data_IF_260969349687
#
_entry.id   IF_260969349687
#
_cell.length_a   1.000
_cell.length_b   1.000
_cell.length_c   1.000
_cell.angle_alpha   90.00
_cell.angle_beta   90.00
_cell.angle_gamma   90.00
#
_symmetry.space_group_name_H-M   'P 1'
#
loop_
_entity.id
_entity.type
_entity.pdbx_description
1 polymer ?
#
# COMPACT_ATOMS: atom_id res chain seq x y z
N UNK A 1 -13.53 38.65 13.68
CA UNK A 1 -14.75 38.55 13.90
C UNK A 1 -15.76 37.57 13.17
N UNK A 2 -16.49 37.06 13.56
CA UNK A 2 -17.48 36.00 13.28
C UNK A 2 -18.67 36.36 13.34
N UNK A 3 -19.84 36.16 12.48
CA UNK A 3 -21.10 36.04 12.55
C UNK A 3 -21.48 34.46 12.89
N UNK A 4 -21.88 34.12 14.01
CA UNK A 4 -22.28 33.02 14.55
C UNK A 4 -24.51 33.15 13.74
N UNK A 5 -24.79 32.26 13.45
CA UNK A 5 -26.08 32.11 12.78
C UNK A 5 -26.26 31.21 13.68
N UNK A 6 -27.85 31.39 14.64
CA UNK A 6 -28.52 30.75 15.32
C UNK A 6 -29.81 29.90 14.31
N UNK A 7 -29.89 29.15 14.42
CA UNK A 7 -31.47 28.96 13.73
C UNK A 7 -31.86 27.72 14.06
N UNK A 8 -33.29 27.61 14.75
CA UNK A 8 -34.12 26.45 15.78
C UNK A 8 -34.00 24.80 14.88
N UNK A 9 -34.00 23.87 16.18
CA UNK A 9 -34.42 22.78 16.56
C UNK A 9 -36.21 22.51 15.62
N UNK A 10 -35.97 21.21 14.55
CA UNK A 10 -37.58 21.19 14.61
C UNK A 10 -37.14 19.38 14.71
N UNK A 11 -38.31 19.09 16.01
CA UNK A 11 -38.14 17.62 16.34
C UNK A 11 -39.89 17.57 15.44
N UNK A 12 -39.18 16.51 14.60
CA UNK A 12 -40.23 15.13 13.98
C UNK A 12 -40.21 14.21 14.33
N UNK A 13 -41.07 13.37 14.98
CA UNK A 13 -40.96 11.64 15.45
C UNK A 13 -42.26 11.41 14.64
N UNK A 14 -41.85 10.94 13.70
CA UNK A 14 -42.76 9.95 13.55
C UNK A 14 -42.54 8.23 13.14
N UNK A 15 -43.09 7.54 14.30
CA UNK A 15 -42.93 5.93 14.12
C UNK A 15 -43.57 5.22 13.32
N UNK A 16 -42.71 4.40 12.46
CA UNK A 16 -43.72 3.17 11.64
C UNK A 16 -42.63 1.94 12.26
N UNK A 17 -43.68 1.06 13.09
CA UNK A 17 -43.12 -0.42 12.97
C UNK A 17 -44.20 -1.06 11.59
N UNK A 18 -43.06 -2.25 11.28
CA UNK A 18 -43.63 -3.40 10.53
C UNK A 18 -43.07 -4.59 10.70
N UNK A 19 -43.42 -5.25 11.44
CA UNK A 19 -43.18 -7.18 12.05
C UNK A 19 -43.40 -7.43 10.59
N UNK A 20 -42.32 -8.40 10.19
CA UNK A 20 -41.86 -9.20 9.41
C UNK A 20 -41.67 -10.71 10.40
N UNK A 21 -42.20 -11.45 10.78
CA UNK A 21 -41.69 -13.03 11.19
C UNK A 21 -41.09 -13.85 10.19
N UNK A 22 -40.49 -14.64 9.88
CA UNK A 22 -40.52 -15.66 9.11
C UNK A 22 -39.42 -16.96 10.18
N UNK A 23 -39.79 -17.14 10.40
CA UNK A 23 -39.44 -19.24 10.99
C UNK A 23 -39.83 -19.93 10.30
N UNK A 24 -38.79 -20.59 10.30
CA UNK A 24 -38.78 -21.74 10.03
C UNK A 24 -38.02 -22.78 10.88
N UNK A 25 -38.87 -23.04 11.75
CA UNK A 25 -38.44 -24.45 12.75
C UNK A 25 -38.80 -25.71 12.18
N UNK A 26 -37.61 -26.29 12.33
CA UNK A 26 -38.19 -27.82 11.48
C UNK A 26 -37.65 -28.83 12.89
N UNK A 27 -38.37 -29.25 13.26
CA UNK A 27 -38.13 -30.44 14.55
C UNK A 27 -38.13 -31.92 14.58
N UNK A 28 -36.49 -32.27 14.84
CA UNK A 28 -36.60 -33.98 15.98
C UNK A 28 -36.69 -34.48 14.62
N UNK A 29 -36.08 -35.87 14.15
CA UNK A 29 -35.59 -36.69 15.42
C UNK A 29 -34.46 -37.37 15.33
N UNK A 30 -33.55 -37.88 16.53
CA UNK A 30 -32.41 -38.31 16.79
C UNK A 30 -32.40 -39.76 16.30
N UNK A 31 -31.73 -40.63 15.24
CA UNK A 31 -31.82 -41.68 15.50
C UNK A 31 -30.23 -42.40 15.67
N UNK A 32 -29.82 -42.94 16.76
CA UNK A 32 -28.82 -43.17 17.44
C UNK A 32 -28.12 -44.06 16.29
N UNK A 33 -26.62 -44.04 16.03
CA UNK A 33 -25.93 -45.41 16.04
C UNK A 33 -24.83 -44.78 16.78
N UNK A 34 -24.13 -45.96 17.13
CA UNK A 34 -22.77 -45.89 17.97
C UNK A 34 -21.69 -46.05 17.52
N UNK A 35 -20.32 -45.52 17.14
CA UNK A 35 -19.42 -46.29 17.01
C UNK A 35 -18.76 -46.84 15.76
N UNK A 36 -17.11 -46.49 15.10
CA UNK A 36 -16.07 -45.98 16.22
C UNK A 36 -15.63 -44.91 15.67
N UNK A 37 -14.18 -44.03 16.78
CA UNK A 37 -13.05 -43.21 15.62
C UNK A 37 -12.38 -43.20 14.38
N UNK A 38 -13.02 -42.73 13.53
CA UNK A 38 -11.43 -42.84 12.52
C UNK A 38 -11.12 -41.21 12.65
N UNK A 39 -9.77 -41.63 12.50
CA UNK A 39 -8.32 -41.10 12.93
C UNK A 39 -8.56 -39.67 12.22
N UNK A 40 -8.04 -38.22 12.92
CA UNK A 40 -7.87 -37.17 11.94
C UNK A 40 -6.96 -37.68 10.58
N UNK A 41 -7.69 -37.41 9.10
CA UNK A 41 -6.97 -36.89 8.29
C UNK A 41 -6.29 -36.12 8.22
N UNK A 42 -5.27 -35.73 8.63
CA UNK A 42 -4.55 -34.40 8.44
C UNK A 42 -4.54 -33.93 6.85
N UNK A 43 -5.36 -33.05 5.93
CA UNK A 43 -5.34 -32.72 4.91
C UNK A 43 -4.50 -31.37 5.13
N UNK A 44 -3.41 -31.83 4.42
CA UNK A 44 -2.54 -30.69 4.04
C UNK A 44 -3.57 -29.52 3.80
N UNK A 45 -3.35 -28.33 4.94
CA UNK A 45 -3.68 -27.06 3.90
C UNK A 45 -2.61 -26.85 2.86
N UNK A 46 -3.67 -26.96 1.38
CA UNK A 46 -2.90 -26.38 0.23
C UNK A 46 -2.82 -24.71 0.68
N UNK A 47 -1.32 -24.62 1.39
CA UNK A 47 -0.77 -23.49 1.29
C UNK A 47 -0.59 -22.43 0.06
N UNK A 48 -1.65 -21.78 -0.27
CA UNK A 48 -2.20 -21.40 -1.81
C UNK A 48 -0.39 -20.67 -2.01
N UNK A 49 0.09 -21.19 -2.88
CA UNK A 49 1.36 -20.51 -3.48
C UNK A 49 1.31 -19.07 -3.40
N UNK A 50 2.11 -18.16 -2.76
CA UNK A 50 2.00 -17.25 -2.58
C UNK A 50 2.95 -16.94 -3.83
N UNK A 51 2.90 -16.43 -4.37
CA UNK A 51 3.53 -16.12 -6.07
C UNK A 51 5.24 -15.75 -4.77
N UNK A 52 6.01 -16.38 -4.36
CA UNK A 52 7.69 -16.04 -4.63
C UNK A 52 8.61 -16.29 -6.25
N UNK A 53 7.70 -15.33 -6.90
CA UNK A 53 8.42 -14.88 -7.98
C UNK A 53 9.70 -14.19 -7.29
N UNK A 54 10.72 -14.55 -7.90
CA UNK A 54 12.44 -13.48 -7.89
C UNK A 54 11.88 -11.85 -7.59
N UNK A 55 11.50 -11.38 -6.61
CA UNK A 55 11.57 -10.28 -5.96
C UNK A 55 12.97 -9.64 -6.53
N UNK A 56 13.33 -8.69 -7.11
CA UNK A 56 14.62 -7.81 -6.80
C UNK A 56 14.47 -7.26 -5.29
N UNK A 57 15.37 -7.36 -4.57
CA UNK A 57 15.63 -6.47 -3.03
C UNK A 57 16.97 -5.22 -3.33
N UNK A 58 16.13 -4.40 -3.08
CA UNK A 58 17.37 -2.96 -2.78
C UNK A 58 17.41 -2.63 -1.63
N UNK A 59 18.58 -1.68 -0.97
CA UNK A 59 19.11 -0.98 -0.57
C UNK A 59 19.32 0.21 -0.28
N UNK A 60 17.95 1.15 0.51
CA UNK A 60 18.29 2.70 0.21
C UNK A 60 19.31 3.29 1.45
N UNK A 61 20.12 3.72 1.41
CA UNK A 61 20.64 4.46 2.17
C UNK A 61 20.86 6.14 2.24
N UNK A 62 20.25 6.69 3.42
CA UNK A 62 20.59 8.20 3.47
C UNK A 62 21.14 8.48 4.57
N UNK A 63 22.75 8.70 4.48
CA UNK A 63 23.98 9.42 5.81
C UNK A 63 23.90 7.53 5.94
N UNK A 64 24.19 7.35 7.45
CA UNK A 64 23.72 6.42 8.04
C UNK A 64 22.30 5.40 8.18
N UNK A 65 21.40 5.87 7.69
CA UNK A 65 20.26 5.61 8.33
C UNK A 65 20.53 4.66 6.72
N UNK A 66 19.59 3.29 7.08
CA UNK A 66 19.30 2.01 5.71
C UNK A 66 17.80 1.68 5.65
N UNK A 67 17.05 1.55 4.97
CA UNK A 67 15.87 0.97 5.11
C UNK A 67 15.97 -0.17 3.99
N UNK A 68 15.50 -1.48 3.80
CA UNK A 68 15.09 -2.46 2.55
C UNK A 68 14.23 -2.08 1.93
N UNK A 69 13.67 -2.48 0.39
CA UNK A 69 12.67 -2.32 -0.21
C UNK A 69 12.85 -3.92 -1.57
N UNK A 70 11.41 -3.68 -1.98
CA UNK A 70 11.51 -4.90 -3.04
C UNK A 70 11.04 -4.55 -4.40
N UNK A 71 11.42 -4.68 -5.08
CA UNK A 71 10.97 -3.70 -6.39
C UNK A 71 9.58 -5.15 -7.40
N UNK A 72 8.59 -4.28 -7.66
CA UNK A 72 7.20 -4.81 -7.78
C UNK A 72 7.91 -5.54 -9.55
N UNK A 73 6.83 -6.53 -10.34
CA UNK A 73 7.14 -7.07 -11.47
C UNK A 73 6.37 -6.82 -12.38
N UNK A 74 6.66 -5.17 -12.81
CA UNK A 74 6.52 -4.50 -14.24
C UNK A 74 7.49 -3.95 -14.66
N UNK A 75 7.36 -3.56 -16.01
CA UNK A 75 7.94 -2.92 -16.76
C UNK A 75 9.25 -1.57 -16.72
N UNK A 76 8.39 -0.69 -15.59
CA UNK A 76 9.28 0.17 -15.16
C UNK A 76 10.21 -0.30 -14.34
N UNK A 77 9.76 -1.21 -13.43
CA UNK A 77 10.39 -1.40 -12.04
C UNK A 77 11.88 -2.48 -12.78
N UNK A 78 11.48 -3.23 -13.56
CA UNK A 78 12.62 -4.06 -13.83
C UNK A 78 13.89 -3.07 -14.86
N UNK A 79 13.60 -1.74 -15.38
CA UNK A 79 14.16 -0.93 -15.77
C UNK A 79 14.90 -0.02 -14.73
N UNK A 80 14.08 0.61 -13.88
CA UNK A 80 14.45 1.07 -12.92
C UNK A 80 15.78 0.20 -12.59
N UNK A 81 15.67 -1.55 -12.00
CA UNK A 81 16.40 -2.17 -11.64
C UNK A 81 17.66 -1.77 -12.65
N UNK A 82 17.58 -1.63 -13.46
CA UNK A 82 18.77 -1.83 -14.37
C UNK A 82 19.95 -0.30 -14.35
N UNK A 83 19.58 0.98 -13.66
CA UNK A 83 20.37 1.95 -12.92
C UNK A 83 20.96 1.68 -11.84
N UNK A 84 20.25 0.56 -11.08
CA UNK A 84 20.98 0.24 -9.75
C UNK A 84 22.67 -0.45 -10.04
N UNK A 85 23.70 0.26 -9.35
CA UNK A 85 23.72 1.37 -8.54
C UNK A 85 23.33 2.86 -8.96
N UNK A 86 22.12 3.88 -7.88
CA UNK A 86 22.19 5.23 -8.27
C UNK A 86 22.02 5.93 -7.02
N UNK A 87 22.51 7.27 -7.11
CA UNK A 87 22.50 8.43 -5.90
C UNK A 87 21.14 9.58 -6.25
N UNK A 88 20.45 9.46 -5.78
CA UNK A 88 19.37 10.54 -6.02
C UNK A 88 19.50 12.02 -4.78
N UNK A 89 19.18 13.27 -5.17
CA UNK A 89 18.54 14.22 -4.54
C UNK A 89 17.49 14.36 -4.30
N UNK A 90 16.88 13.73 -3.11
CA UNK A 90 16.00 14.06 -2.53
C UNK A 90 15.15 14.97 -2.15
N UNK A 91 14.03 15.60 -1.76
CA UNK A 91 13.14 17.00 -1.33
C UNK A 91 11.80 16.28 -1.11
N UNK A 92 11.66 16.97 -0.15
CA UNK A 92 10.41 16.61 0.98
C UNK A 92 8.87 17.47 -0.11
N UNK A 93 8.07 16.81 -0.24
CA UNK A 93 6.74 17.07 -0.99
C UNK A 93 5.57 16.95 -0.22
N UNK A 94 5.02 17.81 -0.31
CA UNK A 94 3.45 17.70 0.24
C UNK A 94 3.83 17.47 2.15
N UNK A 95 4.83 17.21 2.37
CA UNK A 95 4.72 16.50 3.73
C UNK A 95 4.44 14.62 3.59
N UNK A 96 4.39 13.98 2.56
CA UNK A 96 3.68 12.89 2.39
C UNK A 96 5.03 11.64 1.55
N UNK A 97 5.35 12.36 0.74
CA UNK A 97 6.60 11.66 -0.27
C UNK A 97 7.86 12.76 -0.10
N UNK A 98 9.03 11.91 -0.30
CA UNK A 98 10.19 11.99 -0.78
C UNK A 98 10.79 12.09 -2.21
N UNK A 99 10.90 13.12 -3.17
CA UNK A 99 11.23 12.66 -4.89
C UNK A 99 12.59 13.53 -5.35
N UNK A 100 12.84 12.80 -5.83
CA UNK A 100 14.35 13.57 -7.07
C UNK A 100 14.34 13.13 -8.15
N UNK A 101 14.97 13.88 -8.61
CA UNK A 101 14.79 12.98 -10.77
C UNK A 101 15.71 12.01 -10.46
N UNK A 102 15.14 10.92 -11.41
CA UNK A 102 16.57 10.13 -12.22
C UNK A 102 17.35 10.42 -13.42
N UNK A 103 18.26 9.71 -13.42
CA UNK A 103 19.06 9.88 -14.81
C UNK A 103 18.88 10.06 -15.84
N UNK A 104 17.71 8.78 -16.14
CA UNK A 104 16.99 8.84 -17.47
C UNK A 104 15.52 8.78 -17.28
N UNK A 105 14.72 8.63 -18.48
CA UNK A 105 13.22 8.05 -18.25
C UNK A 105 13.36 6.63 -17.81
N UNK A 106 12.92 6.48 -17.78
CA UNK A 106 12.05 4.52 -17.40
C UNK A 106 10.86 4.41 -18.53
N UNK A 107 10.88 2.95 -18.53
CA UNK A 107 9.79 2.17 -19.26
C UNK A 107 8.67 2.38 -19.11
N UNK A 108 7.49 3.02 -19.61
CA UNK A 108 6.21 2.92 -19.74
C UNK A 108 5.95 2.08 -19.12
N UNK A 109 4.65 2.73 -18.38
CA UNK A 109 3.62 1.31 -17.62
C UNK A 109 1.98 2.16 -17.23
N UNK A 110 1.75 1.24 -16.54
CA UNK A 110 -0.01 1.61 -15.85
C UNK A 110 0.27 2.40 -14.55
N UNK A 111 -0.17 3.83 -14.61
CA UNK A 111 0.09 4.88 -13.29
C UNK A 111 -1.54 4.59 -12.91
N UNK A 112 -1.48 4.71 -11.57
CA UNK A 112 -2.73 4.39 -10.35
C UNK A 112 -2.49 5.79 -9.87
N UNK A 113 -3.77 5.97 -8.94
CA UNK A 113 -4.38 7.23 -8.24
C UNK A 113 -4.02 7.45 -6.58
N UNK A 114 -3.57 5.96 -6.17
CA UNK A 114 -3.43 5.61 -4.82
C UNK A 114 -2.38 5.16 -4.38
N UNK A 115 -1.83 5.39 -3.44
CA UNK A 115 -0.53 5.01 -2.90
C UNK A 115 -1.01 4.51 -1.16
N UNK A 116 0.21 4.06 -0.76
CA UNK A 116 0.34 3.47 0.64
C UNK A 116 1.80 4.18 1.07
N UNK A 117 1.78 4.55 2.27
CA UNK A 117 3.33 4.18 3.03
C UNK A 117 4.01 3.40 2.77
N UNK A 118 5.35 3.33 2.34
CA UNK A 118 6.64 2.92 2.50
C UNK A 118 6.48 2.60 0.81
N UNK A 119 5.52 2.60 -0.28
CA UNK A 119 6.00 2.80 -1.86
C UNK A 119 6.82 3.60 -2.68
N UNK A 120 7.22 2.92 -3.60
CA UNK A 120 7.99 3.37 -4.39
C UNK A 120 7.32 4.03 -5.69
N UNK A 121 7.30 4.96 -6.23
CA UNK A 121 6.40 5.41 -7.08
C UNK A 121 7.44 6.37 -8.50
N UNK A 122 7.21 6.14 -9.39
CA UNK A 122 7.76 6.82 -10.74
C UNK A 122 6.77 7.76 -11.45
N UNK A 123 7.62 9.06 -11.22
CA UNK A 123 6.28 10.16 -11.48
C UNK A 123 7.10 10.70 -12.99
N UNK A 124 6.56 9.37 -14.21
CA UNK A 124 6.95 10.10 -15.32
C UNK A 124 6.98 11.70 -15.68
N UNK A 125 6.00 12.71 -15.58
CA UNK A 125 6.25 13.81 -16.47
C UNK A 125 7.68 14.32 -16.13
N UNK A 126 8.20 13.87 -15.16
CA UNK A 126 9.52 14.63 -14.77
C UNK A 126 10.79 13.81 -14.59
N UNK A 127 10.21 12.44 -14.86
CA UNK A 127 11.35 11.53 -14.56
C UNK A 127 11.82 11.30 -13.07
N UNK A 128 10.94 11.04 -12.06
CA UNK A 128 11.17 11.44 -10.68
C UNK A 128 10.51 10.08 -10.10
N UNK A 129 11.61 9.63 -9.03
CA UNK A 129 11.39 9.11 -8.07
C UNK A 129 10.28 9.32 -6.91
N UNK A 130 9.90 8.94 -6.39
CA UNK A 130 9.19 9.07 -5.51
C UNK A 130 8.70 8.48 -4.19
N UNK A 131 9.10 8.78 -3.02
CA UNK A 131 8.82 7.84 -1.59
C UNK A 131 7.82 7.92 -1.07
N UNK A 132 6.87 7.57 -1.03
CA UNK A 132 5.40 7.68 0.17
C UNK A 132 5.86 7.36 1.43
N UNK A 133 5.76 8.02 2.78
CA UNK A 133 5.96 7.81 3.73
C UNK A 133 5.25 8.63 4.08
N UNK A 134 4.34 8.81 3.99
CA UNK A 134 2.78 9.05 4.34
C UNK A 134 1.17 8.77 3.75
N UNK A 135 0.52 8.24 4.24
CA UNK A 135 -0.94 8.71 3.20
C UNK A 135 -1.49 9.21 4.00
N UNK A 136 -1.96 10.58 3.75
CA UNK A 136 -2.74 11.39 4.05
C UNK A 136 -4.21 11.52 3.47
N UNK A 137 -4.55 10.42 2.32
CA UNK A 137 -5.70 10.35 1.50
C UNK A 137 -5.71 11.29 0.39
N UNK A 138 -4.79 11.71 0.26
CA UNK A 138 -4.23 12.16 -1.07
C UNK A 138 -4.73 11.68 -2.56
N UNK A 139 -5.60 11.72 -3.58
CA UNK A 139 -5.50 10.72 -5.02
C UNK A 139 -4.61 11.67 -5.92
N UNK A 140 -3.84 10.85 -6.55
CA UNK A 140 -3.08 11.42 -7.55
C UNK A 140 -3.92 11.42 -9.16
N UNK A 141 -3.95 12.07 -9.63
CA UNK A 141 -4.82 12.50 -10.91
C UNK A 141 -4.04 11.90 -11.72
N UNK A 142 -5.02 11.51 -12.80
CA UNK A 142 -4.76 10.92 -13.90
C UNK A 142 -3.70 11.26 -14.64
N UNK A 143 -2.84 10.99 -15.27
CA UNK A 143 -2.30 9.46 -15.60
C UNK A 143 -2.05 8.50 -14.32
N UNK A 144 -1.83 9.48 -13.27
CA UNK A 144 -1.59 8.62 -11.76
C UNK A 144 0.13 8.21 -12.36
N UNK A 145 0.61 7.43 -11.27
CA UNK A 145 1.89 7.38 -10.54
C UNK A 145 2.06 6.28 -10.97
N UNK A 146 3.36 5.25 -11.61
CA UNK A 146 3.61 4.20 -11.83
C UNK A 146 4.10 3.56 -10.34
N UNK A 147 3.81 2.64 -9.86
CA UNK A 147 4.11 1.98 -8.45
C UNK A 147 4.97 1.04 -8.95
N UNK A 148 6.64 1.04 -8.57
CA UNK A 148 7.85 0.48 -9.22
C UNK A 148 8.26 -0.47 -7.24
N UNK A 149 8.12 0.04 -6.31
CA UNK A 149 8.50 -0.88 -4.88
C UNK A 149 7.98 -0.63 -3.93
N UNK A 150 8.27 -1.26 -3.04
CA UNK A 150 8.01 -1.07 -1.32
C UNK A 150 8.85 -1.10 -0.37
N UNK A 151 8.94 -0.61 0.66
CA UNK A 151 9.68 -0.31 1.67
C UNK A 151 9.48 -1.66 2.60
N UNK A 152 10.04 -2.52 2.77
CA UNK A 152 9.72 -3.81 3.87
C UNK A 152 10.23 -3.40 5.26
N UNK A 153 11.21 -2.28 5.29
CA UNK A 153 12.15 -1.96 6.61
C UNK A 153 12.39 -0.95 6.50
N UNK A 154 12.36 0.09 7.81
CA UNK A 154 13.57 0.76 7.62
C UNK A 154 12.90 2.15 7.15
N UNK A 155 11.18 2.47 6.97
CA UNK A 155 11.00 3.62 6.87
C UNK A 155 11.06 4.97 7.27
N UNK A 156 11.71 4.77 8.52
CA UNK A 156 12.03 6.13 9.22
C UNK A 156 13.18 7.03 8.91
N UNK A 157 14.12 5.49 8.31
CA UNK A 157 15.89 6.10 7.09
C UNK A 157 15.07 7.56 6.56
N UNK A 158 13.27 7.27 5.98
CA UNK A 158 13.11 8.51 4.67
C UNK A 158 12.42 9.00 5.28
N UNK A 159 11.30 8.99 6.52
CA UNK A 159 10.46 9.93 7.02
C UNK A 159 11.64 10.67 8.01
N UNK A 160 12.41 10.37 8.54
CA UNK A 160 13.49 11.18 9.09
C UNK A 160 14.36 12.21 8.38
N UNK A 161 14.79 11.81 7.13
CA UNK A 161 15.29 12.70 6.51
C UNK A 161 14.61 13.78 6.17
N UNK A 162 15.84 15.52 7.21
CA UNK A 162 15.82 16.79 7.07
C UNK A 162 16.30 16.97 5.56
N UNK A 163 15.19 18.25 5.03
CA UNK A 163 15.43 19.24 3.89
C UNK A 163 16.17 18.58 2.66
N UNK A 164 17.37 18.56 1.93
CA UNK A 164 17.94 17.72 0.77
C UNK A 164 18.46 16.73 1.40
N UNK A 165 17.78 15.52 0.58
CA UNK A 165 18.69 14.21 1.38
C UNK A 165 19.39 13.47 0.30
N UNK A 166 20.61 13.11 0.33
CA UNK A 166 21.13 12.32 -0.66
C UNK A 166 20.69 11.35 -0.67
N UNK A 167 20.16 10.14 -1.35
CA UNK A 167 19.99 8.80 -1.18
C UNK A 167 20.56 8.04 -2.08
N UNK A 168 21.23 7.31 -1.40
CA UNK A 168 22.05 5.64 -2.36
C UNK A 168 20.85 4.82 -2.42
N UNK A 169 20.88 3.97 -3.76
CA UNK A 169 20.06 2.75 -4.29
C UNK A 169 21.33 1.89 -4.52
N UNK A 170 21.27 0.86 -3.73
CA UNK A 170 21.90 -0.56 -4.24
C UNK A 170 21.31 -1.71 -4.32
N UNK A 171 21.86 -2.95 -5.15
CA UNK A 171 20.88 -3.82 -4.61
C UNK A 171 21.34 -4.44 -3.56
N UNK A 172 20.62 -5.32 -3.05
CA UNK A 172 20.59 -6.12 -1.41
C UNK A 172 21.25 -7.18 -1.31
#
# INVERSE_FOLDING_TARGET
MRPMITGPVVLATAVTAVAGLTACASTTDSAANSSPPASPTTQPATSQPGQEGPFTQIRLRIGASEATARLYDNATARDFASLIPVTITLHDLGGREKAGPLPRELADDQGQSNYRAGQLGYWEPSNDLAIYYRNDGFTIPDPGIVMIGEIDTGLDAITDADGNATLTITAA
#
